data_IF_525750511292
#
_entry.id   IF_525750511292
#
_cell.length_a   1.000
_cell.length_b   1.000
_cell.length_c   1.000
_cell.angle_alpha   90.00
_cell.angle_beta   90.00
_cell.angle_gamma   90.00
#
_symmetry.space_group_name_H-M   'P 1'
#
loop_
_entity.id
_entity.type
_entity.pdbx_description
1 polymer ?
#
# COMPACT_ATOMS: atom_id res chain seq x y z
N UNK A 1 66.30 27.86 12.29
CA UNK A 1 65.68 26.24 11.86
C UNK A 1 64.41 26.35 11.99
N UNK A 2 63.60 26.57 10.83
CA UNK A 2 62.07 26.52 11.22
C UNK A 2 61.45 25.09 10.84
N UNK A 3 61.07 24.09 11.68
CA UNK A 3 60.30 22.98 11.51
C UNK A 3 58.95 23.44 10.71
N UNK A 4 58.65 22.81 9.57
CA UNK A 4 57.00 22.91 9.17
C UNK A 4 56.87 21.27 9.54
N UNK A 5 55.48 21.59 9.89
CA UNK A 5 54.87 20.75 10.39
C UNK A 5 53.74 20.75 9.55
N UNK A 6 53.76 19.12 9.05
CA UNK A 6 52.96 19.20 7.80
C UNK A 6 51.70 18.10 8.29
N UNK A 7 51.05 18.76 8.63
CA UNK A 7 49.37 18.14 8.73
C UNK A 7 48.57 17.09 7.65
N UNK A 8 48.78 15.73 7.92
CA UNK A 8 47.88 14.80 7.10
C UNK A 8 46.82 14.99 7.26
N UNK A 9 45.90 15.92 6.69
CA UNK A 9 44.29 14.85 6.86
C UNK A 9 43.54 13.57 6.05
N UNK A 10 44.10 12.95 7.60
CA UNK A 10 42.56 12.14 6.91
C UNK A 10 41.11 12.14 6.92
N UNK A 11 40.72 12.12 5.89
CA UNK A 11 39.65 12.00 5.08
C UNK A 11 39.17 10.78 4.94
N UNK A 12 38.04 10.23 6.04
CA UNK A 12 37.19 9.44 6.72
C UNK A 12 36.37 9.56 5.69
N UNK A 13 36.14 8.36 4.66
CA UNK A 13 35.13 8.66 3.74
C UNK A 13 34.36 7.36 4.35
N UNK A 14 33.01 7.85 5.10
CA UNK A 14 31.82 7.70 6.15
C UNK A 14 30.85 7.06 4.77
N UNK A 15 31.11 5.73 4.05
CA UNK A 15 30.35 5.26 3.51
C UNK A 15 29.06 4.97 4.50
N UNK A 16 27.53 5.60 4.68
CA UNK A 16 27.09 5.60 4.89
C UNK A 16 26.13 4.37 4.07
N UNK A 17 25.76 3.33 4.52
CA UNK A 17 24.96 1.91 4.27
C UNK A 17 23.53 2.69 4.95
N UNK A 18 22.78 3.32 4.14
CA UNK A 18 21.60 4.15 4.21
C UNK A 18 20.37 2.57 4.68
N UNK A 19 20.47 2.41 6.12
CA UNK A 19 19.07 1.54 6.07
C UNK A 19 17.94 1.96 5.32
N UNK A 20 17.84 1.46 4.27
CA UNK A 20 16.28 1.48 3.65
C UNK A 20 15.38 1.68 4.98
N UNK A 21 14.38 2.69 4.13
CA UNK A 21 13.25 2.51 5.25
C UNK A 21 12.05 1.43 5.15
N UNK A 22 11.81 0.63 5.84
CA UNK A 22 11.13 -0.69 5.68
C UNK A 22 9.51 0.16 5.44
N UNK A 23 8.51 0.27 4.84
CA UNK A 23 7.28 0.62 4.63
C UNK A 23 6.17 -0.26 5.34
N UNK A 24 5.55 0.97 6.00
CA UNK A 24 3.96 0.47 6.60
C UNK A 24 3.01 -0.25 5.78
N UNK A 25 2.23 -1.15 6.10
CA UNK A 25 1.21 -1.78 5.67
C UNK A 25 -0.17 -0.72 6.10
N UNK A 26 -0.89 -0.71 4.72
CA UNK A 26 -1.83 0.11 5.25
C UNK A 26 -3.55 -1.12 5.63
N UNK A 27 -2.64 -1.50 6.95
CA UNK A 27 -4.31 -2.76 7.04
C UNK A 27 -5.02 -2.31 7.65
N UNK A 28 -5.90 -3.20 8.28
CA UNK A 28 -7.47 -2.46 8.90
C UNK A 28 -7.79 -4.18 9.38
N UNK A 29 -8.49 -4.70 10.53
CA UNK A 29 -8.98 -5.11 10.80
C UNK A 29 -11.24 -5.00 11.52
N UNK A 30 -11.91 -6.19 11.05
CA UNK A 30 -13.11 -5.76 11.47
C UNK A 30 -13.82 -7.37 11.62
N UNK A 31 -14.69 -7.28 12.24
CA UNK A 31 -15.55 -8.41 12.45
C UNK A 31 -17.24 -8.93 11.36
N UNK A 32 -17.17 -9.85 11.42
CA UNK A 32 -18.55 -10.32 10.48
C UNK A 32 -19.78 -9.43 11.46
N UNK A 33 -20.73 -8.64 9.99
CA UNK A 33 -21.71 -7.80 10.23
C UNK A 33 -21.46 -6.00 10.89
N UNK A 34 -19.84 -5.98 11.71
CA UNK A 34 -19.97 -4.96 11.59
C UNK A 34 -19.95 -4.25 9.97
N UNK A 35 -20.02 -2.53 10.26
CA UNK A 35 -20.21 -1.58 9.12
C UNK A 35 -18.80 -0.89 9.09
N UNK A 36 -18.38 -1.09 8.19
CA UNK A 36 -17.14 -0.15 7.75
C UNK A 36 -17.31 1.00 7.13
N UNK A 37 -16.52 2.15 7.77
CA UNK A 37 -16.82 3.49 7.48
C UNK A 37 -15.15 3.88 6.62
N UNK A 38 -15.29 4.60 5.37
CA UNK A 38 -13.67 5.11 4.60
C UNK A 38 -14.13 6.49 4.27
N UNK A 39 -13.17 7.43 4.74
CA UNK A 39 -13.20 8.68 4.45
C UNK A 39 -12.13 9.11 3.68
N UNK A 40 -12.25 9.69 2.84
CA UNK A 40 -11.36 10.52 1.90
C UNK A 40 -11.57 12.36 1.38
N UNK A 41 -10.22 12.91 2.00
CA UNK A 41 -11.04 13.90 1.58
C UNK A 41 -11.17 14.06 -0.16
N UNK A 42 -11.77 14.48 -0.59
CA UNK A 42 -11.93 15.24 -2.01
C UNK A 42 -12.53 16.38 -2.70
N UNK A 43 -11.97 17.05 -3.76
CA UNK A 43 -12.14 18.68 -4.35
C UNK A 43 -12.75 18.16 -5.31
N UNK A 44 -14.17 18.06 -5.72
CA UNK A 44 -15.18 17.93 -6.88
C UNK A 44 -15.32 18.67 -7.93
N UNK A 45 -14.49 20.11 -7.26
CA UNK A 45 -14.28 21.04 -8.74
C UNK A 45 -13.53 21.42 -9.35
N UNK A 46 -12.78 19.90 -9.91
CA UNK A 46 -11.86 19.51 -10.64
C UNK A 46 -12.39 18.58 -11.78
N UNK A 47 -13.60 17.89 -11.55
CA UNK A 47 -14.26 16.72 -12.14
C UNK A 47 -13.16 15.27 -11.53
N UNK A 48 -12.34 15.69 -10.71
CA UNK A 48 -11.80 14.19 -10.46
C UNK A 48 -12.59 13.80 -9.11
N UNK A 49 -12.77 12.50 -9.44
CA UNK A 49 -13.62 11.80 -8.12
C UNK A 49 -12.94 10.47 -7.86
N UNK A 50 -13.20 9.94 -6.44
CA UNK A 50 -12.57 8.78 -6.13
C UNK A 50 -13.45 8.04 -6.55
N UNK A 51 -13.04 6.66 -6.82
CA UNK A 51 -13.92 5.78 -7.48
C UNK A 51 -12.99 4.27 -6.32
N UNK A 52 -14.16 3.59 -5.48
CA UNK A 52 -13.58 2.58 -5.25
C UNK A 52 -14.04 1.09 -5.68
N UNK A 53 -13.12 0.20 -5.98
CA UNK A 53 -13.12 -1.56 -6.04
C UNK A 53 -12.67 -2.53 -5.21
N UNK A 54 -12.98 -3.29 -4.90
CA UNK A 54 -13.09 -4.25 -3.55
C UNK A 54 -13.03 -5.91 -4.17
N UNK A 55 -11.96 -6.41 -3.55
CA UNK A 55 -11.46 -7.81 -3.76
C UNK A 55 -11.14 -8.64 -3.29
N UNK A 56 -11.19 -9.88 -2.78
CA UNK A 56 -12.67 -10.43 -4.00
C UNK A 56 -14.17 -9.94 -3.22
N UNK A 57 -14.65 -10.49 -4.42
CA UNK A 57 -16.17 -9.69 -4.40
C UNK A 57 -17.08 -10.39 -2.68
N UNK A 58 -18.08 -9.69 -2.75
CA UNK A 58 -18.60 -10.69 -1.21
C UNK A 58 -18.06 -10.66 0.21
N UNK A 59 -16.75 -10.37 0.44
CA UNK A 59 -16.32 -10.12 1.76
C UNK A 59 -16.68 -8.85 2.18
N UNK A 60 -16.72 -7.47 1.66
CA UNK A 60 -17.59 -6.75 2.07
C UNK A 60 -18.50 -6.15 0.48
N UNK A 61 -19.75 -5.97 1.32
CA UNK A 61 -21.09 -5.40 0.92
C UNK A 61 -21.19 -3.85 0.55
N UNK A 62 -22.38 -4.23 0.18
CA UNK A 62 -23.54 -2.31 0.50
C UNK A 62 -23.02 -1.57 0.87
N UNK A 63 -22.05 -1.16 -0.70
CA UNK A 63 -21.04 0.47 -0.38
C UNK A 63 -22.06 1.29 -0.81
N UNK A 64 -22.49 1.97 0.05
CA UNK A 64 -23.08 3.31 -0.10
C UNK A 64 -22.20 4.08 0.24
N UNK A 65 -22.02 5.62 -0.80
CA UNK A 65 -21.11 6.45 -0.87
C UNK A 65 -22.19 7.41 -0.28
N UNK A 66 -21.15 8.69 0.66
CA UNK A 66 -21.77 9.34 1.11
C UNK A 66 -20.86 10.50 0.84
N UNK A 67 -21.34 11.73 0.57
CA UNK A 67 -21.11 12.76 0.02
C UNK A 67 -21.06 14.23 1.88
N UNK A 68 -19.99 14.40 2.52
CA UNK A 68 -19.93 15.44 3.29
C UNK A 68 -19.40 16.63 2.66
N UNK A 69 -20.17 17.53 2.16
CA UNK A 69 -20.13 18.65 2.09
C UNK A 69 -20.23 20.10 3.45
N UNK A 70 -19.29 20.12 4.02
CA UNK A 70 -18.96 21.29 5.27
C UNK A 70 -19.39 22.77 4.47
N UNK A 71 -19.15 22.82 3.33
CA UNK A 71 -20.06 24.19 2.86
C UNK A 71 -20.24 23.71 1.44
N UNK A 72 -21.38 24.81 0.90
CA UNK A 72 -22.12 24.87 -0.14
C UNK A 72 -21.28 25.58 -0.93
N UNK A 73 -19.94 26.03 -1.08
CA UNK A 73 -19.23 26.75 -2.26
C UNK A 73 -18.81 25.89 -2.69
N UNK A 74 -18.47 26.55 -4.22
CA UNK A 74 -17.91 25.65 -5.23
C UNK A 74 -16.55 25.43 -4.97
N UNK A 75 -15.78 24.17 -5.18
CA UNK A 75 -14.64 24.74 -4.52
C UNK A 75 -14.11 24.10 -2.96
N UNK A 76 -14.70 23.94 -2.29
CA UNK A 76 -14.62 23.73 -0.96
C UNK A 76 -14.06 22.02 -0.33
N UNK A 77 -13.11 21.84 -0.20
CA UNK A 77 -12.87 20.48 0.33
C UNK A 77 -13.95 20.01 0.89
N UNK A 78 -14.45 18.63 0.14
CA UNK A 78 -15.38 18.04 0.80
C UNK A 78 -15.05 16.22 1.03
N UNK A 79 -15.61 16.01 2.16
CA UNK A 79 -15.36 14.61 2.51
C UNK A 79 -15.98 13.08 1.51
N UNK A 80 -15.33 12.39 1.07
CA UNK A 80 -15.59 11.13 0.10
C UNK A 80 -15.97 10.15 0.93
N UNK A 81 -17.03 9.47 1.52
CA UNK A 81 -17.32 8.58 2.28
C UNK A 81 -17.80 7.12 1.88
N UNK A 82 -17.78 5.83 2.43
CA UNK A 82 -18.11 4.79 1.50
C UNK A 82 -18.21 3.76 3.20
N UNK A 83 -19.71 3.84 3.40
CA UNK A 83 -20.03 2.78 4.26
C UNK A 83 -20.62 1.53 3.66
N UNK A 84 -19.87 0.77 4.67
CA UNK A 84 -20.02 -0.76 4.06
C UNK A 84 -20.27 -1.94 4.88
N UNK A 85 -20.78 -3.11 4.44
CA UNK A 85 -20.80 -4.43 5.51
C UNK A 85 -19.93 -5.11 5.53
N UNK A 86 -19.09 -5.75 6.72
CA UNK A 86 -18.44 -7.62 6.87
C UNK A 86 -19.97 -8.07 6.38
N UNK A 87 -19.90 -8.94 5.28
CA UNK A 87 -20.77 -9.98 5.44
C UNK A 87 -20.22 -11.43 5.12
N UNK A 88 -19.26 -11.64 5.25
CA UNK A 88 -18.27 -12.88 5.66
C UNK A 88 -16.85 -12.61 6.17
N UNK A 89 -16.25 -13.82 6.55
CA UNK A 89 -14.89 -13.75 7.37
C UNK A 89 -13.78 -14.23 5.81
N UNK A 90 -13.02 -13.47 6.00
CA UNK A 90 -11.62 -13.43 4.82
C UNK A 90 -11.02 -12.25 4.91
N UNK A 91 -9.56 -11.98 3.90
CA UNK A 91 -9.52 -10.86 3.64
C UNK A 91 -9.85 -10.26 2.63
N UNK A 92 -9.92 -9.27 2.60
CA UNK A 92 -10.65 -7.78 1.52
C UNK A 92 -9.03 -6.68 1.06
N UNK A 93 -9.06 -6.72 -0.36
CA UNK A 93 -8.58 -5.76 -0.44
C UNK A 93 -9.23 -4.86 -0.88
N UNK A 94 -9.43 -3.27 -0.61
CA UNK A 94 -9.88 -1.96 -1.24
C UNK A 94 -9.07 -1.24 -2.04
N UNK A 95 -9.49 -0.61 -3.27
CA UNK A 95 -8.20 -0.11 -3.76
C UNK A 95 -9.23 1.08 -4.08
N UNK A 96 -8.49 2.44 -4.11
CA UNK A 96 -9.42 3.71 -4.33
C UNK A 96 -8.44 3.88 -5.89
N UNK A 97 -9.37 4.95 -6.90
CA UNK A 97 -8.36 5.71 -7.98
C UNK A 97 -9.00 6.97 -8.10
N UNK A 98 -8.47 8.00 -7.97
CA UNK A 98 -9.05 9.44 -8.51
C UNK A 98 -8.96 9.47 -9.95
N UNK A 99 -10.19 9.77 -10.68
CA UNK A 99 -10.24 9.65 -12.19
C UNK A 99 -11.20 10.86 -12.67
N UNK A 100 -11.30 11.34 -13.90
CA UNK A 100 -12.36 11.77 -14.29
C UNK A 100 -13.55 10.69 -14.78
N UNK A 101 -14.55 10.21 -14.42
CA UNK A 101 -15.47 9.41 -14.82
C UNK A 101 -15.91 9.29 -16.47
N UNK A 102 -15.27 10.15 -17.05
CA UNK A 102 -15.53 10.55 -18.76
C UNK A 102 -14.31 10.37 -19.05
N UNK A 103 -13.15 10.19 -18.87
CA UNK A 103 -11.83 10.10 -18.97
C UNK A 103 -11.60 8.49 -18.54
N UNK A 104 -11.54 7.73 -18.18
CA UNK A 104 -12.19 6.55 -17.26
C UNK A 104 -10.75 6.44 -16.17
N UNK A 105 -10.78 5.01 -16.01
CA UNK A 105 -9.94 4.52 -15.09
C UNK A 105 -8.43 4.80 -15.30
N UNK A 106 -8.16 4.60 -17.16
CA UNK A 106 -6.78 4.76 -17.31
C UNK A 106 -6.10 5.72 -17.11
N UNK A 107 -6.53 7.11 -16.63
CA UNK A 107 -6.38 8.44 -16.53
C UNK A 107 -6.61 8.92 -15.16
N UNK A 108 -6.00 7.67 -14.25
CA UNK A 108 -6.33 8.16 -12.51
C UNK A 108 -4.79 8.65 -12.26
N UNK A 109 -5.02 9.49 -11.80
CA UNK A 109 -3.83 10.58 -10.98
C UNK A 109 -3.39 10.26 -9.78
N UNK A 110 -4.06 10.02 -8.82
CA UNK A 110 -4.07 9.15 -7.33
C UNK A 110 -4.79 7.85 -7.10
N UNK A 111 -3.83 7.11 -6.26
CA UNK A 111 -4.27 5.66 -5.83
C UNK A 111 -3.95 5.65 -4.26
N UNK A 112 -4.90 5.22 -3.91
CA UNK A 112 -4.87 4.56 -2.44
C UNK A 112 -5.49 2.82 -2.70
N UNK A 113 -4.59 2.25 -1.55
CA UNK A 113 -5.48 0.76 -1.37
C UNK A 113 -5.46 0.70 0.30
N UNK A 114 -5.55 -0.22 1.13
CA UNK A 114 -6.03 -0.36 2.11
C UNK A 114 -6.44 -2.37 1.85
N UNK A 115 -6.22 -3.03 3.09
CA UNK A 115 -6.25 -4.37 3.09
C UNK A 115 -7.27 -4.24 4.54
N UNK A 116 -8.42 -5.40 4.52
CA UNK A 116 -9.49 -5.26 5.69
C UNK A 116 -9.08 -7.07 5.97
N UNK A 117 -8.84 -7.63 7.49
CA UNK A 117 -9.04 -9.18 7.99
C UNK A 117 -10.36 -8.84 8.15
N UNK A 118 -11.27 -9.36 7.43
CA UNK A 118 -12.62 -9.85 8.45
C UNK A 118 -12.75 -11.28 9.31
N UNK A 119 -13.23 -11.08 10.51
CA UNK A 119 -12.60 -12.11 11.11
C UNK A 119 -13.95 -12.18 12.07
N UNK A 120 -14.06 -13.42 13.03
CA UNK A 120 -15.13 -13.33 14.17
C UNK A 120 -16.57 -12.46 13.93
N UNK A 121 -17.40 -12.65 15.20
CA UNK A 121 -18.81 -12.06 14.92
C UNK A 121 -18.71 -10.83 15.87
N UNK A 122 -19.57 -9.58 15.11
CA UNK A 122 -19.55 -8.16 15.73
C UNK A 122 -20.85 -7.96 15.34
N UNK A 123 -20.99 -6.48 15.56
CA UNK A 123 -22.32 -5.12 15.17
C UNK A 123 -21.98 -3.99 15.30
N UNK A 124 -20.27 -3.63 15.44
CA UNK A 124 -20.27 -2.37 15.61
C UNK A 124 -19.62 -1.41 14.60
N UNK A 125 -18.90 -0.35 14.45
CA UNK A 125 -18.66 -0.06 13.28
C UNK A 125 -17.12 0.46 13.91
N UNK A 126 -16.45 0.32 12.41
CA UNK A 126 -15.20 0.37 12.54
C UNK A 126 -15.25 1.37 11.60
N UNK A 127 -14.08 2.39 11.45
CA UNK A 127 -13.49 3.28 10.86
C UNK A 127 -12.22 2.77 10.07
N UNK A 128 -12.02 3.03 8.52
CA UNK A 128 -11.05 2.50 7.90
C UNK A 128 -10.13 3.29 7.90
N UNK A 129 -8.66 3.37 7.57
CA UNK A 129 -7.68 4.13 8.18
C UNK A 129 -6.89 3.74 6.76
N UNK A 130 -6.22 4.95 5.79
CA UNK A 130 -5.17 4.55 4.87
C UNK A 130 -4.40 5.02 5.80
N UNK A 131 -2.98 4.12 5.43
CA UNK A 131 -1.93 4.64 5.84
C UNK A 131 -0.84 4.95 4.92
N UNK A 132 -0.32 6.53 4.69
CA UNK A 132 0.38 6.98 3.88
C UNK A 132 1.87 6.77 4.33
N UNK A 133 2.77 6.33 3.41
CA UNK A 133 4.32 6.35 3.54
C UNK A 133 4.95 7.66 2.90
N UNK A 134 5.63 8.72 3.89
CA UNK A 134 6.00 9.29 2.98
C UNK A 134 7.64 9.16 3.16
N UNK A 135 8.15 9.34 1.71
CA UNK A 135 9.39 9.23 1.27
C UNK A 135 10.01 10.24 0.45
N UNK A 136 11.21 10.26 0.52
CA UNK A 136 12.07 11.58 -0.32
C UNK A 136 11.97 11.03 -1.46
N UNK A 137 12.23 11.87 -2.73
CA UNK A 137 12.82 11.39 -4.15
C UNK A 137 14.45 11.36 -3.91
N UNK A 138 14.52 10.32 -4.68
CA UNK A 138 15.96 9.14 -4.89
C UNK A 138 16.07 8.72 -3.67
N UNK A 139 15.16 8.53 -2.79
CA UNK A 139 15.56 7.64 -1.54
C UNK A 139 14.86 6.25 -1.91
N UNK A 140 15.54 4.86 -1.26
CA UNK A 140 15.38 3.76 -1.48
C UNK A 140 14.76 2.81 0.46
N UNK A 141 13.50 2.36 -0.18
CA UNK A 141 12.63 1.91 0.74
C UNK A 141 12.38 0.56 0.62
N UNK A 142 12.05 -0.25 1.53
CA UNK A 142 11.96 -1.39 1.57
C UNK A 142 10.63 -2.17 1.86
N UNK A 143 10.24 -3.47 1.51
CA UNK A 143 8.82 -4.36 1.99
C UNK A 143 9.29 -5.09 1.79
N UNK A 144 9.46 -5.42 3.06
CA UNK A 144 9.82 -7.23 3.69
C UNK A 144 8.29 -8.48 3.75
N UNK A 145 8.07 -9.42 3.51
CA UNK A 145 7.03 -10.65 3.61
C UNK A 145 7.82 -11.72 3.40
N UNK A 146 6.67 -12.29 4.50
CA UNK A 146 6.97 -14.00 4.44
C UNK A 146 6.66 -14.54 3.43
N UNK A 147 7.07 -15.62 3.14
CA UNK A 147 6.56 -16.43 1.75
C UNK A 147 7.05 -18.11 2.13
N UNK A 148 6.11 -19.18 1.82
CA UNK A 148 5.94 -20.36 2.11
C UNK A 148 6.18 -21.24 0.67
N UNK A 149 7.10 -20.94 -0.30
CA UNK A 149 7.14 -21.11 -1.29
C UNK A 149 7.42 -22.61 -2.07
N UNK A 150 7.46 -23.71 -0.64
CA UNK A 150 7.09 -25.10 -1.11
C UNK A 150 6.04 -25.32 -1.41
N UNK A 151 4.77 -24.31 -0.50
CA UNK A 151 3.20 -24.58 -1.40
C UNK A 151 2.69 -24.24 -2.53
N UNK A 152 3.85 -23.53 -3.26
CA UNK A 152 3.51 -22.75 -4.18
C UNK A 152 2.97 -21.51 -4.51
N UNK A 153 2.79 -21.11 -3.36
CA UNK A 153 2.14 -19.54 -3.31
C UNK A 153 3.52 -18.83 -2.66
N UNK A 154 3.26 -17.98 -3.46
CA UNK A 154 4.43 -16.63 -3.66
C UNK A 154 3.54 -15.26 -3.55
N UNK A 155 4.03 -14.02 -3.19
CA UNK A 155 3.79 -12.88 -3.21
C UNK A 155 4.07 -12.22 -4.77
N UNK A 156 3.06 -11.86 -5.48
CA UNK A 156 3.07 -10.86 -6.67
C UNK A 156 2.64 -9.81 -6.48
N UNK A 157 3.68 -8.43 -7.28
CA UNK A 157 2.92 -7.06 -6.74
C UNK A 157 2.84 -6.08 -8.22
N UNK A 158 1.67 -5.43 -7.79
CA UNK A 158 1.55 -4.44 -9.42
C UNK A 158 1.51 -3.34 -8.28
N UNK A 159 2.60 -2.32 -8.97
CA UNK A 159 2.64 -0.77 -8.60
C UNK A 159 1.31 0.02 -9.38
N UNK A 160 0.99 0.67 -8.60
CA UNK A 160 0.06 2.49 -9.43
C UNK A 160 0.65 3.14 -9.32
N UNK A 161 0.69 4.11 -10.27
CA UNK A 161 1.47 5.36 -10.10
C UNK A 161 3.36 5.37 -10.91
N UNK A 162 3.51 5.96 -11.06
CA UNK A 162 5.26 6.04 -11.95
C UNK A 162 6.35 6.62 -10.97
N UNK A 163 5.86 7.05 -9.48
CA UNK A 163 6.22 7.37 -8.78
C UNK A 163 7.59 6.24 -8.02
N UNK A 164 7.91 5.44 -8.23
CA UNK A 164 8.59 4.47 -7.74
C UNK A 164 9.23 3.68 -8.60
N UNK A 165 10.40 2.80 -8.71
CA UNK A 165 10.79 1.64 -9.26
C UNK A 165 11.46 0.50 -8.63
N UNK A 166 11.34 -0.81 -8.66
CA UNK A 166 12.05 -2.00 -8.22
C UNK A 166 13.24 -1.72 -8.50
N UNK A 167 14.22 -1.91 -7.35
CA UNK A 167 15.87 -2.01 -7.90
C UNK A 167 15.94 -2.84 -7.65
N UNK A 168 16.04 -3.79 -6.67
CA UNK A 168 16.44 -5.07 -6.03
C UNK A 168 15.14 -5.98 -5.77
N UNK A 169 15.25 -7.74 -5.35
CA UNK A 169 14.35 -8.44 -4.98
C UNK A 169 15.62 -9.29 -4.07
N UNK A 170 15.22 -9.68 -3.07
CA UNK A 170 16.05 -10.20 -2.15
C UNK A 170 15.45 -11.67 -1.33
N UNK A 171 15.80 -12.59 -1.70
CA UNK A 171 15.30 -13.93 -0.70
C UNK A 171 16.14 -14.70 0.56
N UNK A 172 15.98 -14.20 1.29
CA UNK A 172 16.32 -15.02 2.84
C UNK A 172 15.85 -16.09 3.20
N UNK A 173 16.61 -17.20 3.53
CA UNK A 173 15.66 -18.58 3.50
C UNK A 173 16.58 -18.37 5.00
N UNK A 174 15.29 -19.42 6.06
CA UNK A 174 16.41 -19.37 7.16
C UNK A 174 16.34 -20.58 7.35
N UNK A 175 18.31 -21.12 7.75
CA UNK A 175 19.05 -21.38 7.40
C UNK A 175 18.66 -23.18 8.37
N UNK A 176 17.84 -22.81 9.61
CA UNK A 176 17.44 -24.32 9.67
C UNK A 176 17.16 -25.33 8.37
N UNK A 177 18.02 -26.33 8.56
CA UNK A 177 18.15 -27.20 7.87
C UNK A 177 16.74 -28.17 7.36
N UNK A 178 15.57 -27.74 7.63
CA UNK A 178 14.01 -28.10 7.94
C UNK A 178 13.79 -27.74 6.45
N UNK A 179 13.27 -28.80 6.06
CA UNK A 179 12.06 -28.74 4.49
C UNK A 179 10.57 -28.53 5.09
N UNK A 180 10.51 -26.81 4.36
CA UNK A 180 9.38 -26.03 4.19
C UNK A 180 9.23 -25.01 5.05
N UNK A 181 10.76 -24.48 5.68
CA UNK A 181 10.56 -23.44 6.49
C UNK A 181 10.43 -21.74 5.78
N UNK A 182 9.35 -20.69 6.61
CA UNK A 182 9.29 -19.83 5.20
C UNK A 182 10.20 -19.03 5.32
N UNK A 183 10.32 -18.42 3.31
CA UNK A 183 11.42 -17.54 3.20
C UNK A 183 11.04 -16.33 3.73
N UNK A 184 11.95 -15.41 3.91
CA UNK A 184 11.42 -13.63 3.75
C UNK A 184 12.18 -13.66 2.36
N UNK A 185 11.16 -12.58 2.13
CA UNK A 185 11.66 -11.89 0.33
C UNK A 185 11.41 -10.45 1.12
N UNK A 186 12.10 -9.84 0.60
CA UNK A 186 12.46 -8.69 0.60
C UNK A 186 12.35 -7.51 -0.64
N UNK A 187 11.73 -6.92 -1.03
CA UNK A 187 11.81 -6.06 -2.61
C UNK A 187 12.36 -4.37 -1.94
N UNK A 188 13.02 -4.03 -2.57
CA UNK A 188 13.93 -2.77 -2.60
C UNK A 188 13.44 -1.69 -3.60
N UNK A 189 12.60 -0.76 -2.91
CA UNK A 189 12.40 0.21 -4.52
C UNK A 189 13.53 1.58 -3.91
N UNK A 190 12.95 2.33 -4.78
CA UNK A 190 13.84 3.52 -5.33
C UNK A 190 12.28 4.78 -6.11
N UNK A 191 12.32 5.81 -4.95
CA UNK A 191 11.26 7.10 -5.17
C UNK A 191 12.52 7.72 -6.42
N UNK A 192 11.45 7.66 -7.91
CA UNK A 192 11.93 8.15 -9.07
C UNK A 192 11.23 9.90 -9.26
N UNK A 193 9.88 9.62 -9.48
CA UNK A 193 9.27 10.72 -9.64
C UNK A 193 8.23 11.28 -8.52
N UNK A 194 7.76 12.86 -8.38
CA UNK A 194 7.27 13.33 -7.34
C UNK A 194 5.41 12.51 -7.63
N UNK A 195 4.69 12.43 -6.18
CA UNK A 195 3.33 12.50 -6.09
C UNK A 195 2.90 10.81 -5.87
N UNK A 196 2.05 10.61 -6.23
CA UNK A 196 1.36 9.36 -5.32
C UNK A 196 2.22 8.08 -6.48
N UNK A 197 2.47 7.09 -5.45
CA UNK A 197 2.66 5.08 -5.73
C UNK A 197 1.64 4.58 -4.79
N UNK A 198 0.98 3.67 -5.18
CA UNK A 198 0.86 2.71 -4.43
C UNK A 198 0.85 0.68 -4.72
N UNK A 199 2.29 -0.09 -3.82
CA UNK A 199 2.23 -0.99 -3.86
C UNK A 199 0.94 -2.38 -3.29
N UNK A 200 0.49 -2.81 -4.72
CA UNK A 200 -0.79 -3.92 -4.22
C UNK A 200 0.17 -5.64 -4.22
N UNK A 201 0.26 -6.17 -3.30
CA UNK A 201 0.74 -7.39 -3.46
C UNK A 201 -0.36 -8.62 -2.75
N UNK A 202 -0.43 -9.60 -4.07
CA UNK A 202 -1.32 -10.45 -3.90
C UNK A 202 -0.69 -12.29 -3.48
N UNK A 203 -1.34 -12.68 -2.47
CA UNK A 203 -0.41 -14.15 -2.44
C UNK A 203 -0.97 -15.07 -2.95
N UNK A 204 -0.64 -16.06 -4.05
CA UNK A 204 -1.39 -16.48 -4.82
C UNK A 204 -0.39 -17.40 -5.38
N UNK A 205 -0.94 -19.04 -6.12
CA UNK A 205 -0.49 -19.23 -6.63
C UNK A 205 -0.44 -19.21 -8.45
N UNK A 206 1.00 -19.19 -9.12
CA UNK A 206 0.99 -18.55 -9.76
C UNK A 206 0.27 -19.06 -11.23
N UNK A 207 -0.15 -20.91 -11.28
CA UNK A 207 -0.84 -21.27 -12.09
C UNK A 207 -2.51 -21.48 -11.72
N UNK A 208 -2.79 -20.90 -10.49
CA UNK A 208 -4.32 -20.55 -10.20
C UNK A 208 -4.85 -19.23 -10.64
N UNK A 209 -3.85 -18.37 -10.76
CA UNK A 209 -3.97 -16.93 -11.15
C UNK A 209 -4.17 -15.38 -9.91
N UNK A 210 -4.28 -14.31 -10.40
CA UNK A 210 -4.23 -13.28 -8.97
C UNK A 210 -5.78 -13.57 -8.56
N UNK A 211 -6.63 -14.05 -8.80
CA UNK A 211 -8.07 -14.09 -9.02
C UNK A 211 -8.67 -15.22 -7.73
N UNK A 212 -7.27 -16.07 -7.65
CA UNK A 212 -7.56 -17.04 -6.75
C UNK A 212 -6.23 -16.52 -5.11
N UNK A 213 -5.94 -15.18 -5.38
CA UNK A 213 -5.12 -14.28 -4.14
C UNK A 213 -6.11 -14.86 -2.50
N UNK A 214 -5.24 -15.11 -1.72
CA UNK A 214 -5.61 -15.40 -0.15
C UNK A 214 -5.22 -14.60 0.34
N UNK A 215 -4.33 -13.98 0.12
CA UNK A 215 -4.04 -12.76 1.17
C UNK A 215 -3.19 -11.74 0.44
N UNK A 216 -3.10 -10.30 0.57
CA UNK A 216 -3.14 -9.26 0.46
C UNK A 216 -2.43 -8.47 1.31
N UNK A 217 -1.22 -7.59 0.39
CA UNK A 217 -0.90 -5.84 0.94
C UNK A 217 -0.63 -5.17 0.39
N UNK A 218 -0.77 -3.87 1.26
CA UNK A 218 -0.89 -2.72 0.23
C UNK A 218 -0.33 -1.84 1.36
N UNK A 219 0.51 -1.06 0.18
CA UNK A 219 1.52 -0.10 0.77
C UNK A 219 1.36 1.41 0.26
N UNK A 220 1.32 2.51 0.63
CA UNK A 220 0.76 3.76 -0.17
C UNK A 220 1.93 4.39 0.20
N UNK A 221 2.44 5.37 -1.16
CA UNK A 221 3.59 6.31 -0.87
C UNK A 221 3.35 7.17 -1.77
N UNK A 222 3.60 8.43 -1.14
CA UNK A 222 3.44 10.23 -1.34
C UNK A 222 5.27 10.19 -1.30
N UNK A 223 5.50 10.33 -2.57
CA UNK A 223 7.04 10.89 -3.13
C UNK A 223 7.05 12.41 -3.06
N UNK A 224 7.93 13.15 -1.96
CA UNK A 224 7.93 14.62 -2.01
C UNK A 224 9.70 15.11 -2.35
#
# INVERSE_FOLDING_TARGET
MKKTLTAFFYIALIITLGLAIELKESANSMSVNDLAILEIQENPSTGYLWHIFAEPTGVLRNFLEEHNAPSMMPGAPSVKGWIMTAAKEGKALITLKLFRQWEGEKHSVDFRALTVDVAGQGKGQVDLKILMNEVTLGTTFTVTLEENASTGYTWQYVVLGDGITEKSKEISVDKSDKVGAPSKVTWTFQAVDEGYSTIIFRYFRSWEGKESAVDYKAYNISVE
#
